data_IF_852695400968
#
_entry.id   IF_852695400968
#
_cell.length_a   1.000
_cell.length_b   1.000
_cell.length_c   1.000
_cell.angle_alpha   90.00
_cell.angle_beta   90.00
_cell.angle_gamma   90.00
#
_symmetry.space_group_name_H-M   'P 1'
#
loop_
_entity.id
_entity.type
_entity.pdbx_description
1 polymer ?
#
# COMPACT_ATOMS: atom_id res chain seq x y z
N UNK A 1 -4.10 -9.97 -8.19
CA UNK A 1 -2.66 -9.33 -7.79
C UNK A 1 -2.93 -8.57 -6.98
N UNK A 2 -3.54 -7.02 -7.01
CA UNK A 2 -3.39 -5.95 -6.15
C UNK A 2 -3.19 -6.34 -4.73
N UNK A 3 -4.36 -7.02 -3.98
CA UNK A 3 -3.92 -7.78 -2.96
C UNK A 3 -3.17 -7.78 -2.39
N UNK A 4 -2.24 -8.60 -2.54
CA UNK A 4 -0.85 -9.14 -2.19
C UNK A 4 0.57 -8.15 -2.48
N UNK A 5 0.45 -7.43 -4.05
CA UNK A 5 1.64 -7.15 -4.93
C UNK A 5 1.75 -5.42 -4.21
N UNK A 6 0.64 -4.91 -3.74
CA UNK A 6 0.91 -3.50 -3.37
C UNK A 6 1.25 -3.50 -1.66
N UNK A 7 1.22 -4.52 -0.69
CA UNK A 7 1.17 -4.36 0.42
C UNK A 7 2.16 -6.06 0.54
N UNK A 8 3.37 -5.94 0.89
CA UNK A 8 4.16 -7.53 0.53
C UNK A 8 3.68 -8.29 1.94
N UNK A 9 3.83 -7.47 2.88
CA UNK A 9 3.15 -7.87 4.62
C UNK A 9 1.65 -8.16 3.98
N UNK A 10 0.76 -8.18 3.05
CA UNK A 10 -0.37 -8.14 3.08
C UNK A 10 -0.59 -10.02 3.28
N UNK A 11 -1.35 -10.69 4.50
CA UNK A 11 -2.18 -11.75 4.35
C UNK A 11 -3.12 -12.39 4.09
N UNK A 12 -3.90 -13.15 3.39
CA UNK A 12 -4.98 -13.59 3.03
C UNK A 12 -5.05 -14.96 3.02
N UNK A 13 -6.27 -15.74 3.18
CA UNK A 13 -6.28 -17.32 2.85
C UNK A 13 -7.95 -17.32 1.84
N UNK A 14 -7.83 -18.38 1.49
CA UNK A 14 -8.83 -19.01 0.92
C UNK A 14 -10.18 -18.37 0.50
N UNK A 15 -10.97 -19.01 2.39
CA UNK A 15 -12.12 -18.17 2.52
C UNK A 15 -12.77 -16.68 2.48
N UNK A 16 -11.25 -16.00 3.15
CA UNK A 16 -11.23 -14.76 3.18
C UNK A 16 -11.55 -13.87 1.82
N UNK A 17 -10.66 -14.12 0.91
CA UNK A 17 -10.50 -14.13 -0.44
C UNK A 17 -11.98 -14.67 -1.29
N UNK A 18 -12.75 -15.29 -1.26
CA UNK A 18 -13.89 -15.50 -1.52
C UNK A 18 -14.75 -14.48 -1.09
N UNK A 19 -15.15 -14.21 0.45
CA UNK A 19 -15.26 -12.86 0.72
C UNK A 19 -15.36 -11.70 0.56
N UNK A 20 -14.26 -11.35 -0.06
CA UNK A 20 -13.69 -10.01 -0.44
C UNK A 20 -14.31 -9.71 -1.86
N UNK A 21 -13.90 -10.50 -2.71
CA UNK A 21 -14.12 -10.85 -4.05
C UNK A 21 -15.22 -10.91 -4.71
N UNK A 22 -16.12 -11.90 -4.10
CA UNK A 22 -17.19 -12.77 -4.58
C UNK A 22 -17.17 -13.86 -5.45
N UNK A 23 -15.99 -14.25 -5.67
CA UNK A 23 -15.67 -15.30 -6.43
C UNK A 23 -16.03 -16.68 -5.65
N UNK A 24 -15.99 -17.32 -6.82
CA UNK A 24 -15.75 -19.06 -6.12
C UNK A 24 -14.85 -19.69 -5.80
N UNK A 25 -14.37 -20.30 -4.77
CA UNK A 25 -13.52 -21.07 -3.86
C UNK A 25 -12.35 -21.54 -4.82
N UNK A 26 -13.61 -22.32 -6.15
CA UNK A 26 -12.65 -23.12 -6.98
C UNK A 26 -11.47 -22.52 -7.90
N UNK A 27 -12.00 -21.02 -7.97
CA UNK A 27 -11.24 -19.66 -9.03
C UNK A 27 -10.35 -19.06 -8.49
N UNK A 28 -10.47 -18.95 -7.01
CA UNK A 28 -9.26 -18.53 -6.40
C UNK A 28 -8.50 -19.32 -5.91
N UNK A 29 -8.62 -20.04 -6.00
CA UNK A 29 -7.75 -21.75 -5.11
C UNK A 29 -6.90 -21.70 -6.60
N UNK A 30 -7.12 -22.11 -7.95
CA UNK A 30 -6.73 -22.21 -9.17
C UNK A 30 -5.64 -20.97 -9.19
N UNK A 31 -6.37 -19.45 -9.01
CA UNK A 31 -4.84 -18.48 -8.94
C UNK A 31 -3.66 -18.43 -8.04
N UNK A 32 -4.48 -18.70 -6.55
CA UNK A 32 -3.34 -19.01 -5.60
C UNK A 32 -2.79 -20.02 -5.82
N UNK A 33 -2.99 -21.30 -6.62
CA UNK A 33 -2.07 -22.14 -6.64
C UNK A 33 -0.76 -22.00 -8.01
N UNK A 34 -1.50 -21.39 -9.02
CA UNK A 34 -0.72 -20.75 -10.06
C UNK A 34 0.77 -19.79 -9.72
N UNK A 35 -0.28 -19.06 -9.04
CA UNK A 35 1.00 -17.58 -8.28
C UNK A 35 1.90 -18.39 -7.25
N UNK A 36 1.38 -19.59 -6.33
CA UNK A 36 2.64 -20.10 -6.00
C UNK A 36 3.58 -21.01 -6.39
N UNK A 37 3.01 -21.90 -7.57
CA UNK A 37 4.19 -22.39 -8.45
C UNK A 37 5.19 -21.75 -9.75
N UNK A 38 4.26 -20.42 -9.68
CA UNK A 38 5.10 -19.89 -10.36
C UNK A 38 6.18 -18.68 -8.98
N UNK A 39 6.47 -19.49 -8.13
CA UNK A 39 6.86 -18.38 -6.66
C UNK A 39 6.63 -17.23 -6.23
N UNK A 40 5.85 -16.28 -7.03
CA UNK A 40 4.98 -15.33 -6.91
C UNK A 40 4.23 -15.37 -5.32
N UNK A 41 3.56 -16.04 -5.07
CA UNK A 41 3.09 -16.29 -3.30
C UNK A 41 3.95 -17.29 -2.94
N UNK A 42 4.15 -17.04 -1.89
CA UNK A 42 4.47 -17.86 -0.59
C UNK A 42 3.38 -18.29 0.40
N UNK A 43 3.34 -18.91 0.88
CA UNK A 43 2.23 -19.87 1.81
C UNK A 43 2.79 -20.38 3.08
N UNK A 44 1.74 -19.86 4.15
CA UNK A 44 2.53 -20.83 5.72
C UNK A 44 1.29 -20.83 6.01
N UNK A 45 0.58 -22.09 6.94
CA UNK A 45 -0.02 -22.89 7.28
C UNK A 45 0.10 -22.19 9.10
N UNK A 46 -1.47 -21.22 9.50
CA UNK A 46 -1.27 -20.97 10.47
C UNK A 46 -2.49 -21.77 11.18
N UNK A 47 -2.49 -23.22 12.17
CA UNK A 47 -3.20 -23.86 12.25
C UNK A 47 -4.45 -24.69 11.03
N UNK A 48 -5.54 -24.19 10.57
CA UNK A 48 -5.88 -24.69 9.70
C UNK A 48 -6.25 -24.25 8.67
N UNK A 49 -5.98 -22.92 8.56
CA UNK A 49 -5.43 -21.93 7.58
C UNK A 49 -4.03 -21.58 6.90
N UNK A 50 -4.24 -22.20 5.38
CA UNK A 50 -3.24 -21.66 4.83
C UNK A 50 -3.29 -20.28 4.31
N UNK A 51 -2.25 -19.76 4.76
CA UNK A 51 -1.88 -18.46 4.71
C UNK A 51 -0.93 -18.10 3.52
N UNK A 52 -1.65 -17.31 2.41
CA UNK A 52 -0.81 -16.89 1.11
C UNK A 52 -0.51 -15.27 1.42
N UNK A 53 0.84 -15.04 0.89
CA UNK A 53 1.66 -13.40 0.81
C UNK A 53 2.59 -13.65 -0.05
N UNK A 54 2.90 -12.41 -0.77
CA UNK A 54 3.62 -12.42 -1.73
C UNK A 54 5.24 -12.45 -1.22
N UNK A 55 5.67 -13.05 -2.68
CA UNK A 55 7.31 -13.54 -2.22
C UNK A 55 7.78 -11.92 -2.65
N UNK A 56 8.07 -11.36 -1.61
CA UNK A 56 9.37 -9.85 -1.66
C UNK A 56 10.52 -10.19 -2.58
N UNK A 57 10.99 -11.55 -2.17
CA UNK A 57 12.52 -12.18 -3.06
C UNK A 57 12.13 -12.23 -4.50
N UNK A 58 11.30 -12.32 -4.82
CA UNK A 58 10.82 -13.11 -6.50
C UNK A 58 11.36 -11.84 -7.50
N UNK A 59 12.25 -11.98 -8.53
CA UNK A 59 13.37 -10.94 -9.21
C UNK A 59 11.75 -10.00 -9.61
N UNK A 60 10.45 -10.41 -10.14
CA UNK A 60 9.38 -9.55 -10.86
C UNK A 60 8.82 -8.78 -9.12
N UNK A 61 8.79 -9.15 -8.39
CA UNK A 61 8.30 -8.65 -7.50
C UNK A 61 8.19 -6.98 -7.57
N UNK A 62 9.39 -6.42 -7.52
CA UNK A 62 9.10 -4.69 -7.62
C UNK A 62 8.62 -4.34 -9.26
N UNK A 63 8.81 -4.79 -9.94
CA UNK A 63 8.47 -4.37 -11.28
C UNK A 63 6.54 -4.54 -10.85
N UNK A 64 6.04 -5.44 -10.73
CA UNK A 64 4.87 -5.92 -10.25
C UNK A 64 4.21 -5.21 -9.07
N UNK A 65 5.46 -4.66 -8.41
CA UNK A 65 4.54 -3.62 -7.11
C UNK A 65 4.54 -2.56 -8.23
N UNK A 66 5.74 -1.90 -8.73
CA UNK A 66 5.32 -0.90 -9.28
C UNK A 66 4.31 -0.43 -10.67
N UNK A 67 4.11 -1.52 -11.25
CA UNK A 67 2.72 -1.63 -12.24
C UNK A 67 1.79 -1.27 -11.19
N UNK A 68 1.47 -2.01 -10.07
CA UNK A 68 0.03 -2.08 -9.22
C UNK A 68 0.00 -0.28 -8.76
N UNK A 69 0.89 0.06 -8.39
CA UNK A 69 1.23 1.84 -7.84
C UNK A 69 0.94 2.27 -9.12
N UNK A 70 1.35 2.24 -10.14
CA UNK A 70 0.72 3.50 -11.39
C UNK A 70 -0.51 3.13 -11.80
N UNK A 71 -1.20 1.62 -11.56
CA UNK A 71 -2.60 1.17 -12.03
C UNK A 71 -3.11 1.80 -10.90
N UNK A 72 -3.41 2.30 -9.63
CA UNK A 72 -3.86 2.44 -9.08
C UNK A 72 -3.82 4.09 -8.45
N UNK A 73 -2.62 4.94 -8.85
CA UNK A 73 -1.96 5.96 -9.13
C UNK A 73 -1.69 6.60 -8.18
N UNK A 74 -1.68 6.26 -7.04
CA UNK A 74 -0.92 6.24 -5.50
C UNK A 74 0.67 6.81 -6.26
N UNK A 75 1.42 6.43 -7.27
CA UNK A 75 2.59 7.09 -7.49
C UNK A 75 2.62 8.65 -7.77
N UNK A 76 1.55 8.36 -8.85
CA UNK A 76 1.06 10.09 -8.94
C UNK A 76 1.08 11.17 -7.93
N UNK A 77 -0.03 10.71 -6.94
CA UNK A 77 -1.03 11.40 -5.61
C UNK A 77 1.21 11.63 -5.06
N UNK A 78 2.18 10.54 -4.82
CA UNK A 78 3.10 11.03 -4.44
C UNK A 78 4.05 11.98 -4.72
N UNK A 79 3.98 11.71 -5.88
CA UNK A 79 4.93 12.49 -6.92
C UNK A 79 4.63 14.08 -7.19
N UNK A 80 3.17 14.35 -7.18
CA UNK A 80 2.74 15.69 -6.67
C UNK A 80 2.48 16.04 -5.68
N UNK A 81 2.47 15.33 -4.56
CA UNK A 81 3.15 15.62 -2.96
C UNK A 81 4.53 15.85 -2.63
N UNK A 82 5.07 15.27 -2.74
CA UNK A 82 6.57 15.12 -2.30
C UNK A 82 7.03 16.29 -2.26
N UNK A 83 7.18 16.94 -3.78
CA UNK A 83 8.20 18.01 -4.18
C UNK A 83 7.43 19.45 -3.66
N UNK A 84 8.65 19.65 -2.91
CA UNK A 84 8.92 21.64 -2.32
C UNK A 84 7.62 21.21 -1.07
N UNK A 85 7.63 19.88 -0.31
CA UNK A 85 6.38 20.30 1.01
C UNK A 85 7.65 20.44 2.13
N UNK A 86 8.98 20.71 2.03
CA UNK A 86 9.68 21.29 3.27
C UNK A 86 10.61 19.82 3.65
N UNK A 87 10.81 20.32 5.16
CA UNK A 87 11.72 19.03 5.44
C UNK A 87 10.30 17.59 5.65
N UNK A 88 10.17 16.96 4.53
CA UNK A 88 9.36 15.65 4.58
C UNK A 88 10.22 14.41 5.08
N UNK A 89 10.04 13.92 5.99
CA UNK A 89 10.83 12.58 6.06
C UNK A 89 10.02 11.19 5.84
N UNK A 90 9.04 11.47 5.64
CA UNK A 90 8.49 9.54 4.86
C UNK A 90 6.87 10.35 4.54
N UNK A 91 6.61 8.93 3.89
CA UNK A 91 4.64 9.03 3.96
C UNK A 91 4.68 7.44 3.87
N UNK A 92 3.47 7.45 4.21
CA UNK A 92 3.15 5.87 4.77
C UNK A 92 1.61 5.98 3.66
N UNK A 93 1.00 4.57 3.55
CA UNK A 93 -0.23 4.67 2.71
C UNK A 93 -0.65 3.53 3.89
N UNK A 94 -1.89 3.63 4.03
CA UNK A 94 -2.46 2.98 5.26
C UNK A 94 -4.64 2.89 4.57
N UNK A 95 -4.79 2.46 5.53
CA UNK A 95 -6.29 1.66 5.51
C UNK A 95 -6.53 0.78 3.75
N UNK A 96 -7.68 0.57 3.46
CA UNK A 96 -8.20 -0.60 2.35
C UNK A 96 -6.99 -0.17 1.45
N UNK A 97 -6.11 0.58 1.34
CA UNK A 97 -4.86 0.40 -0.18
C UNK A 97 -4.14 -0.36 0.00
N UNK A 98 -3.68 0.02 1.78
CA UNK A 98 -2.43 -0.49 2.41
C UNK A 98 -2.51 -2.01 2.66
N UNK A 99 -4.20 -2.28 3.09
CA UNK A 99 -4.49 -3.76 2.77
C UNK A 99 -4.60 -4.63 1.61
N UNK A 100 -3.63 -3.91 0.39
CA UNK A 100 -4.53 -4.42 -1.17
C UNK A 100 -6.08 -4.53 -1.42
N UNK A 101 -6.56 -4.01 -0.73
CA UNK A 101 -8.24 -3.03 -1.33
C UNK A 101 -8.46 -1.43 -2.23
N UNK A 102 -9.07 -2.26 -3.33
CA UNK A 102 -9.29 -0.98 -4.01
C UNK A 102 -10.25 -0.10 -2.80
N UNK A 103 -9.85 1.58 -3.07
CA UNK A 103 -10.93 2.00 -2.35
C UNK A 103 -11.23 3.61 -2.86
N UNK A 104 -12.44 4.60 -2.70
CA UNK A 104 -12.27 5.17 -3.43
C UNK A 104 -11.70 6.51 -3.04
N UNK A 105 -11.03 6.20 -1.28
CA UNK A 105 -9.94 7.09 -0.72
C UNK A 105 -8.51 6.66 -0.76
N UNK A 106 -7.56 7.57 -0.98
CA UNK A 106 -6.08 7.01 -0.74
C UNK A 106 -5.99 7.95 0.33
N UNK A 107 -5.39 6.69 1.82
CA UNK A 107 -4.97 7.51 3.21
C UNK A 107 -4.22 7.30 3.40
N UNK A 108 -3.32 8.84 3.34
CA UNK A 108 -1.92 9.02 3.91
C UNK A 108 -1.36 9.66 5.13
N UNK A 109 -0.47 8.83 5.81
CA UNK A 109 0.71 9.36 6.82
C UNK A 109 2.20 10.18 6.30
N UNK A 110 1.77 11.37 6.43
CA UNK A 110 2.49 12.34 5.74
C UNK A 110 4.16 12.98 7.44
N UNK A 111 4.70 12.23 7.22
CA UNK A 111 5.78 12.53 8.42
C UNK A 111 6.58 13.71 7.88
N UNK A 112 6.73 14.92 9.12
CA UNK A 112 7.79 15.89 8.60
C UNK A 112 7.54 16.79 8.86
N UNK A 113 8.66 17.93 9.10
CA UNK A 113 8.68 19.43 10.13
C UNK A 113 8.54 20.43 9.15
N UNK A 114 7.95 21.50 9.89
CA UNK A 114 7.57 22.95 8.93
C UNK A 114 6.84 22.65 7.52
N UNK A 115 6.42 22.04 7.43
CA UNK A 115 5.82 21.55 5.93
C UNK A 115 5.30 22.41 5.87
N UNK A 116 5.46 22.86 4.52
CA UNK A 116 3.92 24.17 3.79
C UNK A 116 2.53 23.14 3.49
N UNK A 117 1.78 23.78 4.56
CA UNK A 117 0.17 23.15 4.30
C UNK A 117 -0.31 23.57 3.16
N UNK A 118 -0.04 25.00 3.00
CA UNK A 118 -1.38 25.38 1.59
C UNK A 118 -0.92 24.77 0.32
N UNK A 119 0.28 24.58 0.30
CA UNK A 119 0.95 23.97 -0.88
C UNK A 119 0.29 22.71 -0.63
N UNK A 120 0.49 22.04 0.51
CA UNK A 120 -0.03 20.31 0.83
C UNK A 120 -1.64 20.25 0.31
N UNK A 121 -2.39 21.32 0.60
CA UNK A 121 -4.09 21.37 0.04
C UNK A 121 -4.07 21.60 -1.61
N UNK A 122 -3.19 22.48 -1.69
CA UNK A 122 -3.35 22.83 -3.34
C UNK A 122 -2.58 21.32 -4.10
N UNK A 123 -1.96 20.75 -3.74
CA UNK A 123 -1.72 19.27 -4.47
C UNK A 123 -2.00 18.57 -4.42
N UNK A 124 -2.79 18.21 -3.08
CA UNK A 124 -3.79 17.08 -3.02
C UNK A 124 -4.73 17.34 -3.64
N UNK A 125 -5.65 18.68 -4.04
CA UNK A 125 -6.76 18.74 -5.03
C UNK A 125 -6.42 18.65 -5.99
N UNK A 126 -5.07 18.81 -6.62
CA UNK A 126 -4.65 18.37 -8.22
C UNK A 126 -4.64 17.12 -8.30
N UNK A 127 -3.47 15.70 -6.70
CA UNK A 127 -3.70 14.84 -7.53
C UNK A 127 -5.22 14.38 -7.33
N UNK A 128 -5.99 14.41 -6.40
CA UNK A 128 -7.25 14.05 -6.61
C UNK A 128 -8.14 14.15 -7.62
N UNK A 129 -7.84 15.21 -8.93
CA UNK A 129 -8.11 15.45 -9.55
C UNK A 129 -7.70 14.29 -10.99
N UNK A 130 -6.47 14.08 -10.88
CA UNK A 130 -5.90 12.87 -11.47
C UNK A 130 -5.98 11.80 -11.54
N UNK A 131 -6.06 11.28 -10.23
CA UNK A 131 -6.13 9.96 -9.84
C UNK A 131 -8.03 9.67 -10.11
N UNK A 132 -8.79 10.10 -9.96
CA UNK A 132 -10.45 10.69 -9.50
C UNK A 132 -10.39 9.82 -8.43
N UNK A 133 -9.80 9.81 -7.27
CA UNK A 133 -9.85 9.75 -5.79
C UNK A 133 -9.46 10.44 -5.29
N UNK A 134 -10.42 10.41 -4.01
CA UNK A 134 -9.95 11.60 -2.80
C UNK A 134 -8.86 10.80 -1.95
N UNK A 135 -8.23 11.99 -1.45
CA UNK A 135 -6.97 11.64 -0.53
C UNK A 135 -7.56 12.49 1.18
N UNK A 136 -7.00 11.63 1.72
CA UNK A 136 -7.42 12.11 2.89
C UNK A 136 -5.76 11.57 3.97
N UNK A 137 -5.11 12.81 4.29
CA UNK A 137 -3.70 12.56 4.81
C UNK A 137 -3.84 13.01 6.60
N UNK A 138 -2.85 12.69 7.29
CA UNK A 138 -2.44 12.78 8.43
C UNK A 138 -1.16 14.04 8.60
N UNK A 139 -0.81 14.62 9.14
CA UNK A 139 0.15 15.15 9.79
C UNK A 139 1.17 14.99 10.67
N UNK A 140 2.00 14.22 10.52
CA UNK A 140 3.09 14.29 11.85
C UNK A 140 4.58 14.51 12.18
N UNK A 141 4.60 15.05 12.85
CA UNK A 141 5.92 15.42 13.16
C UNK A 141 6.74 14.22 13.78
N UNK A 142 8.21 14.02 13.19
CA UNK A 142 9.23 12.80 13.76
C UNK A 142 8.98 12.39 14.84
N UNK A 143 8.76 13.43 16.17
CA UNK A 143 9.16 13.22 17.51
C UNK A 143 7.66 12.02 17.48
N UNK A 144 6.82 12.14 16.77
CA UNK A 144 5.51 11.97 17.45
C UNK A 144 5.02 10.48 16.52
N UNK A 145 5.96 10.47 15.26
CA UNK A 145 5.49 9.59 14.42
C UNK A 145 5.90 7.58 14.61
N UNK A 146 7.23 7.82 15.11
CA UNK A 146 7.38 6.52 15.98
C UNK A 146 6.24 5.55 16.47
N UNK A 147 5.77 6.32 17.56
CA UNK A 147 4.85 5.90 18.31
C UNK A 147 3.34 5.68 18.11
N UNK A 148 3.05 6.98 17.14
CA UNK A 148 1.98 6.91 16.09
C UNK A 148 1.93 5.60 15.35
N UNK A 149 2.94 4.95 14.85
CA UNK A 149 3.32 4.46 13.23
C UNK A 149 3.19 2.81 14.09
N UNK A 150 3.81 2.52 15.97
CA UNK A 150 3.27 1.50 16.20
C UNK A 150 2.24 0.86 16.21
N UNK A 151 1.04 1.74 16.37
CA UNK A 151 -0.09 1.24 16.55
C UNK A 151 -1.02 0.26 15.11
N UNK A 152 0.10 0.23 13.96
CA UNK A 152 -0.63 -0.31 12.53
C UNK A 152 0.28 -0.95 12.60
N UNK A 153 -0.29 -2.61 12.16
CA UNK A 153 0.32 -3.81 11.82
C UNK A 153 0.84 -3.79 10.58
N UNK A 154 2.08 -4.15 10.56
CA UNK A 154 2.79 -4.43 9.11
C UNK A 154 1.62 -4.36 7.54
N UNK A 155 0.86 -5.45 7.52
CA UNK A 155 -0.33 -5.21 6.72
C UNK A 155 -1.09 -4.24 6.35
N UNK A 156 -1.32 -3.55 7.55
CA UNK A 156 -2.04 -2.26 7.25
C UNK A 156 -1.19 -0.63 7.17
N UNK A 157 0.41 -0.51 6.95
CA UNK A 157 0.79 0.51 7.05
C UNK A 157 1.98 -0.39 5.42
N UNK A 158 2.30 0.84 4.92
CA UNK A 158 3.17 0.58 3.47
C UNK A 158 4.24 1.66 3.42
N UNK A 159 4.89 1.69 3.61
CA UNK A 159 5.98 2.92 3.43
C UNK A 159 5.90 3.29 1.73
N UNK A 160 5.88 4.35 1.38
CA UNK A 160 5.93 4.85 -0.08
C UNK A 160 6.92 5.80 -0.05
N UNK A 161 7.53 6.50 0.83
CA UNK A 161 8.72 7.40 0.40
C UNK A 161 9.50 7.15 1.95
N UNK A 162 10.38 7.85 1.80
CA UNK A 162 11.60 8.18 2.62
C UNK A 162 12.99 8.80 2.01
N UNK A 163 13.01 9.90 3.27
CA UNK A 163 14.09 11.00 3.00
C UNK A 163 15.44 10.56 2.63
N UNK A 164 15.69 9.43 3.28
CA UNK A 164 17.14 8.34 3.22
C UNK A 164 16.88 7.51 2.10
N UNK A 165 16.20 7.22 1.51
CA UNK A 165 16.05 6.41 0.53
C UNK A 165 15.93 7.18 -0.56
N UNK A 166 16.73 8.06 -1.31
CA UNK A 166 16.79 8.74 -2.44
C UNK A 166 17.97 7.73 -3.35
N UNK A 167 17.22 6.31 -3.88
CA UNK A 167 17.49 5.99 -4.83
C UNK A 167 16.73 6.78 -6.09
#
# INVERSE_FOLDING_TARGET
MKKFFLNSNTRAYLRGLETEFGESSNAIRIELNRFEEADLLISVWEGNKKLFQANDQHPLYKDIHNIILKETGIDRVIEKVIHRLGNLSSVYLIGDFARGKDSPVIELIIVGKDLDREYLVRKVVQAEKIVGRKVSYFILEPSEAENYLLKYKPEDLLQLWNSDGKE
#
